data_IF_562472062467
#
_entry.id   IF_562472062467
#
_cell.length_a   1.000
_cell.length_b   1.000
_cell.length_c   1.000
_cell.angle_alpha   90.00
_cell.angle_beta   90.00
_cell.angle_gamma   90.00
#
_symmetry.space_group_name_H-M   'P 1'
#
loop_
_entity.id
_entity.type
_entity.pdbx_description
1 polymer ?
#
# COMPACT_ATOMS: atom_id res chain seq x y z
N UNK A 1 -96.06 31.93 -59.60
CA UNK A 1 -96.43 31.78 -58.02
C UNK A 1 -95.02 31.38 -57.77
N UNK A 2 -94.86 32.65 -56.67
CA UNK A 2 -93.64 32.62 -55.49
C UNK A 2 -93.26 31.75 -54.66
N UNK A 3 -92.05 31.61 -54.32
CA UNK A 3 -91.31 30.53 -53.15
C UNK A 3 -89.94 30.35 -53.48
N UNK A 4 -88.90 30.62 -52.96
CA UNK A 4 -88.24 31.20 -51.83
C UNK A 4 -87.77 30.30 -51.00
N UNK A 5 -86.69 30.20 -50.18
CA UNK A 5 -86.08 29.19 -48.74
C UNK A 5 -85.46 28.04 -49.75
N UNK A 6 -84.07 27.67 -49.41
CA UNK A 6 -83.18 28.24 -48.62
C UNK A 6 -81.87 27.76 -48.29
N UNK A 7 -80.81 27.57 -47.97
CA UNK A 7 -79.75 27.55 -48.46
C UNK A 7 -79.11 26.30 -46.87
N UNK A 8 -78.49 25.21 -47.38
CA UNK A 8 -78.26 24.54 -46.27
C UNK A 8 -77.03 24.06 -46.22
N UNK A 9 -76.21 24.38 -45.86
CA UNK A 9 -74.86 24.14 -45.39
C UNK A 9 -74.53 22.90 -44.59
N UNK A 10 -74.45 21.72 -45.22
CA UNK A 10 -74.10 20.34 -44.62
C UNK A 10 -72.57 20.43 -44.08
N UNK A 11 -72.45 20.99 -43.11
CA UNK A 11 -71.02 20.82 -42.23
C UNK A 11 -70.71 19.75 -41.50
N UNK A 12 -70.73 18.32 -42.32
CA UNK A 12 -69.92 17.04 -41.70
C UNK A 12 -69.08 17.51 -40.55
N UNK A 13 -69.99 17.36 -39.45
CA UNK A 13 -68.64 17.71 -37.96
C UNK A 13 -68.28 16.00 -38.35
N UNK A 14 -67.07 15.79 -38.34
CA UNK A 14 -66.02 14.39 -38.18
C UNK A 14 -66.18 14.31 -36.65
N UNK A 15 -66.81 13.53 -36.01
CA UNK A 15 -66.52 12.75 -34.79
C UNK A 15 -65.53 12.64 -34.83
N UNK A 16 -64.51 12.79 -34.23
CA UNK A 16 -63.39 12.25 -34.04
C UNK A 16 -63.30 11.37 -32.22
N UNK A 17 -63.35 10.50 -32.47
CA UNK A 17 -63.42 9.49 -31.36
C UNK A 17 -61.83 9.09 -31.06
N UNK A 18 -62.57 9.77 -29.63
CA UNK A 18 -61.38 9.78 -28.97
C UNK A 18 -60.05 8.23 -28.69
N UNK A 19 -59.19 8.10 -29.51
CA UNK A 19 -58.57 6.70 -29.23
C UNK A 19 -58.16 6.83 -27.44
N UNK A 20 -58.68 5.79 -27.00
CA UNK A 20 -58.09 5.98 -26.18
C UNK A 20 -56.53 6.06 -26.09
N UNK A 21 -56.08 7.13 -25.00
CA UNK A 21 -54.64 7.26 -25.26
C UNK A 21 -54.25 5.67 -24.99
N UNK A 22 -52.77 5.34 -25.37
CA UNK A 22 -52.81 3.81 -24.75
C UNK A 22 -51.82 4.24 -23.57
N UNK A 23 -52.16 4.17 -22.40
CA UNK A 23 -51.30 4.45 -21.18
C UNK A 23 -50.31 3.54 -21.52
N UNK A 24 -49.08 4.87 -21.55
CA UNK A 24 -47.58 4.38 -21.60
C UNK A 24 -47.18 3.76 -20.67
N UNK A 25 -47.15 2.27 -21.07
CA UNK A 25 -46.36 1.19 -20.19
C UNK A 25 -44.75 1.93 -19.50
N UNK A 26 -44.80 2.29 -18.70
CA UNK A 26 -43.54 2.46 -18.24
C UNK A 26 -42.30 1.66 -18.90
N UNK A 27 -41.81 2.64 -19.21
CA UNK A 27 -40.27 1.58 -19.74
C UNK A 27 -39.39 0.32 -18.41
N UNK A 28 -39.36 -0.49 -18.61
CA UNK A 28 -38.86 -1.34 -17.57
C UNK A 28 -37.68 -0.86 -16.65
N UNK A 29 -37.99 -1.25 -15.60
CA UNK A 29 -36.48 -0.58 -14.44
C UNK A 29 -35.20 -1.26 -14.84
N UNK A 30 -34.16 -0.74 -15.03
CA UNK A 30 -32.74 -1.07 -15.50
C UNK A 30 -31.61 -1.12 -14.41
N UNK A 31 -31.12 -1.72 -14.26
CA UNK A 31 -29.57 -1.71 -13.42
C UNK A 31 -28.57 -2.50 -14.68
N UNK A 32 -27.88 -1.44 -14.41
CA UNK A 32 -26.95 -0.96 -15.78
C UNK A 32 -27.12 -1.19 -17.04
N UNK A 33 -28.00 -0.81 -17.58
CA UNK A 33 -28.45 -1.04 -18.52
C UNK A 33 -29.31 -2.35 -19.55
N UNK A 34 -29.46 -3.35 -18.42
CA UNK A 34 -30.45 -4.30 -18.43
C UNK A 34 -31.37 -4.35 -18.25
N UNK A 35 -32.73 -5.00 -18.66
CA UNK A 35 -33.78 -4.73 -18.17
C UNK A 35 -33.99 -5.91 -16.73
N UNK A 36 -34.68 -5.35 -16.17
CA UNK A 36 -35.11 -6.07 -14.28
C UNK A 36 -35.95 -7.35 -14.62
N UNK A 37 -35.61 -8.37 -14.04
CA UNK A 37 -36.22 -9.15 -14.02
C UNK A 37 -36.88 -9.56 -12.70
N UNK A 38 -36.88 -8.65 -11.65
CA UNK A 38 -37.76 -8.56 -10.42
C UNK A 38 -37.29 -6.85 -9.88
N UNK A 39 -38.52 -6.26 -9.57
CA UNK A 39 -38.45 -4.85 -8.84
C UNK A 39 -39.55 -5.26 -7.73
N UNK A 40 -38.61 -4.16 -6.79
CA UNK A 40 -39.60 -4.38 -5.43
C UNK A 40 -39.89 -3.10 -4.49
N UNK A 41 -39.64 -3.46 -3.19
CA UNK A 41 -39.40 -2.57 -1.93
C UNK A 41 -39.64 -3.38 -1.04
N UNK A 42 -38.55 -3.43 0.48
CA UNK A 42 -38.64 -3.75 1.20
C UNK A 42 -37.63 -5.37 1.02
N UNK A 43 -38.14 -6.53 1.34
CA UNK A 43 -37.57 -8.10 1.11
C UNK A 43 -37.79 -8.38 -0.30
N UNK A 44 -36.65 -8.39 -1.50
CA UNK A 44 -36.69 -8.78 -2.61
C UNK A 44 -35.62 -10.54 -2.45
N UNK A 45 -35.51 -11.36 -3.41
CA UNK A 45 -35.28 -12.69 -3.43
C UNK A 45 -35.27 -13.07 -5.15
N UNK A 46 -34.36 -12.96 -5.40
CA UNK A 46 -33.80 -13.81 -7.07
C UNK A 46 -34.22 -15.25 -6.96
N UNK A 47 -33.48 -15.99 -8.28
CA UNK A 47 -33.71 -17.17 -8.08
C UNK A 47 -32.34 -17.82 -8.33
N UNK A 48 -32.22 -18.98 -8.17
CA UNK A 48 -31.06 -19.96 -8.32
C UNK A 48 -30.78 -19.50 -9.66
N UNK A 49 -30.18 -18.85 -10.84
CA UNK A 49 -30.01 -18.35 -11.96
C UNK A 49 -30.22 -17.33 -12.48
N UNK A 50 -29.09 -16.34 -12.97
CA UNK A 50 -29.09 -15.11 -13.03
C UNK A 50 -30.21 -13.98 -13.62
N UNK A 51 -30.50 -13.59 -12.77
CA UNK A 51 -31.69 -12.65 -12.46
C UNK A 51 -30.91 -11.21 -12.53
N UNK A 52 -31.58 -9.93 -12.88
CA UNK A 52 -31.28 -8.35 -12.68
C UNK A 52 -32.77 -7.93 -11.88
N UNK A 53 -31.88 -7.34 -10.98
CA UNK A 53 -32.57 -7.14 -9.68
C UNK A 53 -32.44 -5.44 -9.26
N UNK A 54 -33.57 -4.80 -9.47
CA UNK A 54 -33.70 -3.37 -8.91
C UNK A 54 -34.63 -3.17 -7.06
N UNK A 55 -34.13 -2.21 -6.77
CA UNK A 55 -34.88 -1.69 -5.35
C UNK A 55 -35.49 -0.68 -5.56
N UNK A 56 -35.46 0.14 -4.72
CA UNK A 56 -36.37 1.29 -4.27
C UNK A 56 -35.48 2.17 -3.86
N UNK A 57 -36.04 3.36 -3.61
CA UNK A 57 -35.70 4.96 -3.04
C UNK A 57 -35.56 4.62 -1.76
N UNK A 58 -35.48 3.48 -0.31
CA UNK A 58 -35.62 3.10 0.40
C UNK A 58 -35.02 2.05 0.68
N UNK A 59 -34.51 1.51 2.06
CA UNK A 59 -33.87 1.23 2.68
C UNK A 59 -35.17 -0.45 2.37
N UNK A 60 -34.27 -1.82 1.58
CA UNK A 60 -34.24 -3.00 0.56
C UNK A 60 -33.50 -3.96 1.39
N UNK A 61 -33.48 -5.47 0.96
CA UNK A 61 -32.73 -6.60 1.78
C UNK A 61 -32.95 -7.39 0.66
N UNK A 62 -32.07 -7.68 -0.75
CA UNK A 62 -32.14 -7.84 -1.30
C UNK A 62 -30.63 -9.32 -1.34
N UNK A 63 -30.95 -10.63 -1.83
CA UNK A 63 -30.74 -11.62 -1.65
C UNK A 63 -30.56 -12.49 -3.25
N UNK A 64 -29.51 -12.13 -4.28
CA UNK A 64 -29.59 -12.79 -5.92
C UNK A 64 -29.75 -14.38 -5.74
N UNK A 65 -29.41 -14.97 -4.57
CA UNK A 65 -28.98 -16.21 -4.45
C UNK A 65 -28.17 -17.15 -5.05
N UNK A 66 -27.67 -16.94 -6.39
CA UNK A 66 -26.74 -17.43 -7.42
C UNK A 66 -27.11 -17.69 -8.52
N UNK A 67 -26.27 -17.84 -9.39
CA UNK A 67 -26.07 -17.49 -11.34
C UNK A 67 -25.37 -16.26 -10.92
N UNK A 68 -25.08 -15.64 -12.17
CA UNK A 68 -24.71 -14.46 -12.16
C UNK A 68 -25.50 -13.07 -12.28
N UNK A 69 -25.95 -12.52 -11.10
CA UNK A 69 -26.55 -11.61 -10.77
C UNK A 69 -26.18 -10.32 -11.09
N UNK A 70 -27.44 -9.54 -11.03
CA UNK A 70 -26.72 -7.94 -11.39
C UNK A 70 -28.09 -7.22 -10.64
N UNK A 71 -27.66 -6.72 -9.67
CA UNK A 71 -28.31 -6.20 -8.40
C UNK A 71 -28.45 -4.30 -8.01
N UNK A 72 -29.26 -3.94 -8.51
CA UNK A 72 -29.20 -2.30 -7.93
C UNK A 72 -30.31 -1.78 -6.53
N UNK A 73 -29.35 -1.53 -5.51
CA UNK A 73 -30.19 -1.11 -4.39
C UNK A 73 -31.31 0.12 -4.68
N UNK A 74 -30.19 1.47 -5.29
CA UNK A 74 -30.48 2.91 -5.77
C UNK A 74 -30.47 4.00 -4.63
N UNK A 75 -30.76 3.37 -3.45
CA UNK A 75 -30.41 3.92 -2.66
C UNK A 75 -31.69 4.00 -1.12
N UNK A 76 -31.33 4.47 -0.14
CA UNK A 76 -31.64 4.33 1.30
C UNK A 76 -30.67 3.16 1.98
N UNK A 77 -31.00 2.85 2.89
CA UNK A 77 -29.48 1.68 3.48
C UNK A 77 -29.98 0.15 3.36
N UNK A 78 -29.38 -0.23 2.23
CA UNK A 78 -29.94 -1.48 1.68
C UNK A 78 -28.72 -2.66 2.46
N UNK A 79 -29.26 -3.61 2.18
CA UNK A 79 -28.61 -4.86 2.59
C UNK A 79 -28.28 -5.80 0.92
N UNK A 80 -27.29 -5.81 0.30
CA UNK A 80 -27.11 -6.59 -0.52
C UNK A 80 -26.87 -8.02 -0.73
N UNK A 81 -27.07 -8.97 -1.28
CA UNK A 81 -25.81 -10.37 -1.16
C UNK A 81 -26.65 -10.81 -2.49
N UNK A 82 -24.96 -11.09 -3.23
CA UNK A 82 -25.06 -11.68 -4.62
C UNK A 82 -25.91 -13.40 -4.37
N UNK A 83 -24.85 -13.58 -2.95
CA UNK A 83 -24.34 -15.36 -3.39
C UNK A 83 -24.19 -15.68 -4.32
N UNK A 84 -23.86 -17.20 -4.82
CA UNK A 84 -22.88 -18.18 -5.35
C UNK A 84 -23.15 -17.64 -6.89
N UNK A 85 -22.13 -17.03 -7.72
CA UNK A 85 -21.85 -16.32 -8.41
C UNK A 85 -20.73 -15.75 -9.48
N UNK A 86 -21.06 -14.66 -10.24
CA UNK A 86 -20.10 -13.33 -10.50
C UNK A 86 -20.95 -12.32 -10.61
N UNK A 87 -21.06 -11.94 -9.41
CA UNK A 87 -22.10 -10.78 -9.39
C UNK A 87 -21.71 -9.09 -9.66
N UNK A 88 -22.68 -8.44 -10.16
CA UNK A 88 -22.36 -7.28 -9.95
C UNK A 88 -23.43 -6.43 -9.31
N UNK A 89 -23.02 -5.62 -8.10
CA UNK A 89 -24.11 -4.72 -7.68
C UNK A 89 -23.45 -3.59 -7.33
N UNK A 90 -24.78 -2.98 -7.16
CA UNK A 90 -24.87 -0.89 -7.17
C UNK A 90 -25.60 -1.20 -5.66
N UNK A 91 -25.02 -0.16 -5.14
CA UNK A 91 -25.83 -0.08 -3.52
C UNK A 91 -26.16 1.30 -3.79
N UNK A 92 -25.78 2.52 -4.28
CA UNK A 92 -26.01 3.61 -4.35
C UNK A 92 -26.20 5.22 -3.66
N UNK A 93 -27.18 4.95 -3.06
CA UNK A 93 -26.75 6.35 -2.26
C UNK A 93 -27.68 5.80 -0.98
N UNK A 94 -26.71 5.73 0.49
CA UNK A 94 -27.17 5.29 1.54
C UNK A 94 -25.91 4.84 2.07
N UNK A 95 -26.00 4.23 3.39
CA UNK A 95 -24.66 3.68 4.36
C UNK A 95 -25.40 2.10 4.06
N UNK A 96 -24.89 1.37 2.97
CA UNK A 96 -25.16 -0.10 2.35
C UNK A 96 -24.26 -1.10 3.03
N UNK A 97 -24.68 -2.34 2.86
CA UNK A 97 -24.36 -3.08 3.46
C UNK A 97 -24.00 -4.62 2.39
N UNK A 98 -22.75 -4.63 1.46
CA UNK A 98 -23.00 -5.11 0.57
C UNK A 98 -21.94 -6.47 0.61
N UNK A 99 -22.64 -7.39 -0.03
CA UNK A 99 -21.67 -8.86 -0.20
C UNK A 99 -21.79 -9.38 -1.56
N UNK A 100 -20.99 -9.63 -2.09
CA UNK A 100 -20.64 -10.43 -3.43
C UNK A 100 -21.48 -11.95 -3.33
N UNK A 101 -20.75 -12.40 -2.40
CA UNK A 101 -21.44 -13.85 -2.42
C UNK A 101 -22.11 -13.97 -0.63
N UNK A 102 -21.57 -15.21 -0.20
CA UNK A 102 -22.69 -16.45 1.11
C UNK A 102 -22.52 -15.40 2.21
N UNK A 103 -23.72 -14.47 3.02
CA UNK A 103 -23.57 -14.01 4.35
C UNK A 103 -24.37 -14.74 5.52
N UNK A 104 -23.77 -15.27 6.31
CA UNK A 104 -24.79 -16.20 7.60
C UNK A 104 -24.31 -15.44 8.90
N UNK A 105 -25.64 -15.07 9.74
CA UNK A 105 -25.10 -14.99 10.86
C UNK A 105 -24.45 -16.22 11.98
N UNK A 106 -24.53 -17.14 11.41
CA UNK A 106 -23.68 -18.81 12.27
C UNK A 106 -23.65 -19.41 10.93
N UNK A 107 -22.37 -20.91 11.37
CA UNK A 107 -21.93 -21.43 10.77
C UNK A 107 -21.16 -20.87 9.79
N UNK A 108 -20.91 -21.87 8.98
CA UNK A 108 -19.98 -21.72 7.72
C UNK A 108 -20.49 -21.70 6.09
N UNK A 109 -20.08 -20.17 6.06
CA UNK A 109 -20.03 -19.53 5.20
C UNK A 109 -18.99 -19.77 3.89
N UNK A 110 -19.89 -20.05 2.72
CA UNK A 110 -19.08 -20.32 1.60
C UNK A 110 -19.58 -20.12 0.15
N UNK A 111 -18.66 -19.54 -0.62
CA UNK A 111 -18.84 -19.33 -1.89
C UNK A 111 -17.89 -18.02 -2.32
N UNK A 112 -17.46 -17.92 -3.87
CA UNK A 112 -16.15 -16.98 -4.25
C UNK A 112 -16.43 -16.55 -5.84
N UNK A 113 -15.84 -15.98 -6.17
CA UNK A 113 -16.69 -15.05 -7.17
C UNK A 113 -15.66 -14.20 -8.10
N UNK A 114 -15.93 -13.55 -8.99
CA UNK A 114 -15.19 -12.45 -9.43
C UNK A 114 -16.48 -11.29 -9.90
N UNK A 115 -16.22 -10.68 -8.79
CA UNK A 115 -17.63 -9.84 -8.26
C UNK A 115 -17.14 -8.26 -8.63
N UNK A 116 -18.37 -7.44 -8.83
CA UNK A 116 -18.17 -5.67 -8.72
C UNK A 116 -19.39 -5.46 -8.07
N UNK A 117 -18.27 -4.54 -6.79
CA UNK A 117 -19.52 -4.42 -5.66
C UNK A 117 -19.14 -2.54 -5.74
N UNK A 118 -20.25 -2.13 -6.10
CA UNK A 118 -20.07 -0.24 -6.08
C UNK A 118 -20.94 0.27 -4.71
N UNK A 119 -20.46 0.76 -3.96
CA UNK A 119 -20.98 1.51 -2.62
C UNK A 119 -21.60 2.49 -2.91
N UNK A 120 -21.34 3.91 -3.15
CA UNK A 120 -21.87 4.94 -3.98
C UNK A 120 -21.56 6.06 -3.34
N UNK A 121 -22.67 6.85 -2.57
CA UNK A 121 -23.00 7.73 -1.81
C UNK A 121 -23.33 7.33 -0.24
N UNK A 122 -22.63 6.84 0.58
CA UNK A 122 -23.08 6.91 2.16
C UNK A 122 -21.21 6.20 2.53
N UNK A 123 -20.98 5.98 3.52
CA UNK A 123 -20.81 5.14 4.86
C UNK A 123 -20.83 3.66 4.63
N UNK A 124 -20.16 2.99 3.74
CA UNK A 124 -20.81 1.51 3.02
C UNK A 124 -19.20 0.30 3.63
N UNK A 125 -20.10 -1.03 4.04
CA UNK A 125 -19.54 -2.03 4.68
C UNK A 125 -18.88 -3.15 3.18
N UNK A 126 -18.30 -3.63 3.02
CA UNK A 126 -18.16 -4.37 1.76
C UNK A 126 -17.22 -5.62 1.92
N UNK A 127 -17.83 -6.65 1.44
CA UNK A 127 -16.92 -7.94 1.17
C UNK A 127 -16.98 -8.68 0.05
N UNK A 128 -16.09 -8.62 -0.81
CA UNK A 128 -16.18 -9.33 -2.44
C UNK A 128 -16.61 -10.78 -1.84
N UNK A 129 -16.75 -11.50 -1.01
CA UNK A 129 -16.92 -13.49 -1.09
C UNK A 129 -17.98 -13.03 0.27
N UNK A 130 -17.28 -13.77 0.91
CA UNK A 130 -18.46 -14.68 2.10
C UNK A 130 -18.05 -14.07 3.16
N UNK A 131 -19.14 -13.86 4.07
CA UNK A 131 -19.08 -13.61 5.11
C UNK A 131 -19.83 -14.15 6.49
N UNK A 132 -19.23 -14.65 7.28
CA UNK A 132 -19.64 -14.92 8.94
C UNK A 132 -19.69 -14.26 10.26
N UNK A 133 -20.71 -14.27 11.02
CA UNK A 133 -21.15 -13.76 12.39
C UNK A 133 -20.09 -14.79 13.22
N UNK A 134 -20.32 -15.82 12.94
CA UNK A 134 -19.57 -17.05 13.89
C UNK A 134 -19.11 -18.17 12.81
N UNK A 135 -18.13 -18.24 12.41
CA UNK A 135 -18.31 -19.57 11.85
C UNK A 135 -16.80 -19.81 10.76
N UNK A 136 -16.43 -20.22 9.96
CA UNK A 136 -15.22 -20.37 9.05
C UNK A 136 -16.18 -19.75 7.70
N UNK A 137 -15.54 -18.55 6.56
CA UNK A 137 -15.87 -17.78 5.55
C UNK A 137 -14.58 -18.39 4.93
N UNK A 138 -15.64 -19.13 3.75
CA UNK A 138 -13.92 -19.32 2.69
C UNK A 138 -14.70 -19.32 1.22
N UNK A 139 -13.88 -18.03 0.44
CA UNK A 139 -14.35 -17.73 -0.61
C UNK A 139 -13.23 -16.47 -1.23
N UNK A 140 -12.58 -17.14 -2.37
CA UNK A 140 -11.95 -15.96 -2.99
C UNK A 140 -12.26 -15.77 -4.67
N UNK A 141 -11.47 -14.70 -5.04
CA UNK A 141 -11.82 -14.19 -6.52
C UNK A 141 -10.99 -13.49 -7.09
N UNK A 142 -11.02 -12.80 -7.82
CA UNK A 142 -10.77 -11.43 -8.42
C UNK A 142 -11.37 -10.46 -8.72
N UNK A 143 -11.53 -9.34 -7.37
CA UNK A 143 -12.88 -8.36 -7.43
C UNK A 143 -12.84 -7.04 -7.49
N UNK A 144 -13.28 -6.26 -7.40
CA UNK A 144 -13.55 -5.09 -7.65
C UNK A 144 -14.95 -4.12 -6.97
N UNK A 145 -14.10 -3.18 -5.90
CA UNK A 145 -14.58 -2.66 -5.25
C UNK A 145 -14.86 -1.52 -5.36
N UNK A 146 -15.20 -0.76 -5.29
CA UNK A 146 -15.57 0.78 -5.16
C UNK A 146 -16.60 1.31 -4.40
N UNK A 147 -15.46 1.92 -3.14
CA UNK A 147 -16.58 2.64 -1.92
C UNK A 147 -17.23 3.86 -2.51
N UNK A 148 -16.61 4.59 -2.43
CA UNK A 148 -17.12 6.01 -3.35
C UNK A 148 -17.39 7.65 -2.50
N UNK A 149 -18.29 7.71 -1.71
CA UNK A 149 -17.90 8.78 -0.57
C UNK A 149 -18.35 8.57 0.25
N UNK A 150 -17.51 8.23 1.19
CA UNK A 150 -18.22 8.03 2.47
C UNK A 150 -16.74 7.25 3.08
N UNK A 151 -16.91 7.09 4.69
CA UNK A 151 -15.83 5.93 5.50
C UNK A 151 -16.16 4.74 5.81
N UNK A 152 -15.34 3.99 4.24
CA UNK A 152 -15.68 2.86 3.84
C UNK A 152 -14.79 1.42 4.36
N UNK A 153 -15.55 0.34 4.85
CA UNK A 153 -14.97 -0.87 5.16
C UNK A 153 -14.88 -2.16 4.14
N UNK A 154 -13.79 -1.95 3.44
CA UNK A 154 -13.14 -3.16 2.60
C UNK A 154 -12.64 -4.45 2.84
N UNK A 155 -13.18 -5.52 2.30
CA UNK A 155 -12.77 -6.79 2.50
C UNK A 155 -12.77 -7.27 1.09
N UNK A 156 -11.95 -7.82 0.23
CA UNK A 156 -11.67 -8.44 -1.00
C UNK A 156 -12.46 -9.79 -1.49
N UNK A 157 -11.94 -10.46 -0.28
CA UNK A 157 -12.48 -11.60 -0.34
C UNK A 157 -13.57 -11.61 0.58
N UNK A 158 -13.12 -12.51 1.83
CA UNK A 158 -14.02 -13.35 2.98
C UNK A 158 -13.79 -12.57 3.96
N UNK A 159 -14.79 -12.04 5.59
CA UNK A 159 -14.81 -12.19 6.28
C UNK A 159 -15.64 -12.54 7.44
N UNK A 160 -14.70 -12.98 9.00
CA UNK A 160 -15.31 -13.82 9.69
C UNK A 160 -15.71 -12.85 10.94
N UNK A 161 -16.42 -12.75 11.87
CA UNK A 161 -16.97 -11.80 12.84
C UNK A 161 -16.06 -12.46 14.33
N UNK A 162 -16.36 -13.46 14.69
CA UNK A 162 -16.33 -14.09 15.68
C UNK A 162 -15.42 -15.55 15.76
N UNK A 163 -14.58 -15.46 16.26
CA UNK A 163 -13.74 -16.77 16.45
C UNK A 163 -13.50 -17.81 15.56
N UNK A 164 -13.52 -17.33 14.43
CA UNK A 164 -13.17 -18.68 13.11
C UNK A 164 -12.65 -17.63 12.12
N UNK A 165 -12.49 -18.76 11.16
CA UNK A 165 -11.65 -18.58 10.52
C UNK A 165 -12.11 -17.67 8.92
N UNK A 166 -10.97 -16.89 8.43
CA UNK A 166 -11.53 -16.19 6.89
C UNK A 166 -10.69 -17.13 6.06
N UNK A 167 -10.69 -16.94 4.72
CA UNK A 167 -10.14 -17.80 3.86
C UNK A 167 -10.04 -17.52 1.77
N UNK A 168 -9.47 -16.90 1.45
CA UNK A 168 -9.17 -16.34 0.40
C UNK A 168 -8.46 -16.61 -0.63
N UNK A 169 -8.17 -15.60 -1.44
CA UNK A 169 -7.31 -15.10 -2.00
C UNK A 169 -7.50 -14.78 -3.56
N UNK A 170 -7.13 -13.65 -4.26
CA UNK A 170 -7.31 -13.32 -6.05
C UNK A 170 -5.87 -12.47 -5.76
N UNK A 171 -6.36 -11.61 -7.01
CA UNK A 171 -5.57 -10.26 -7.77
C UNK A 171 -7.21 -9.21 -7.24
N UNK A 172 -6.77 -8.32 -6.38
CA UNK A 172 -8.12 -7.64 -6.43
C UNK A 172 -7.82 -6.33 -6.25
N UNK A 173 -8.65 -5.24 -6.48
CA UNK A 173 -8.67 -4.37 -6.70
C UNK A 173 -10.27 -3.60 -5.79
N UNK A 174 -9.49 -2.47 -5.37
CA UNK A 174 -10.11 -2.08 -4.15
C UNK A 174 -9.93 -0.82 -3.94
N UNK A 175 -10.90 0.15 -4.44
CA UNK A 175 -10.95 1.69 -4.54
C UNK A 175 -11.73 2.63 -3.56
N UNK A 176 -11.10 3.45 -2.48
CA UNK A 176 -11.73 3.61 -1.36
C UNK A 176 -13.28 5.32 -1.78
N UNK A 177 -12.46 5.88 -1.85
CA UNK A 177 -12.47 7.09 -2.88
C UNK A 177 -12.61 8.59 -2.06
N UNK A 178 -13.75 9.19 -1.67
CA UNK A 178 -13.99 10.52 -0.97
C UNK A 178 -13.98 10.01 0.67
N UNK A 179 -13.01 9.59 1.75
CA UNK A 179 -13.61 9.64 2.79
C UNK A 179 -12.37 9.06 3.43
N UNK A 180 -12.33 8.93 5.07
CA UNK A 180 -11.87 8.38 5.96
C UNK A 180 -11.68 6.76 5.70
N UNK A 181 -11.16 6.31 4.63
CA UNK A 181 -11.35 5.09 4.92
C UNK A 181 -10.13 3.40 5.99
N UNK A 182 -10.27 3.88 6.91
CA UNK A 182 -9.52 3.30 7.68
C UNK A 182 -9.28 1.72 7.40
N UNK A 183 -9.80 0.80 7.25
CA UNK A 183 -9.74 -0.93 6.55
C UNK A 183 -10.23 -0.72 5.04
N UNK A 184 -9.30 -1.14 4.40
CA UNK A 184 -8.87 -2.15 3.04
C UNK A 184 -7.97 -2.91 3.09
N UNK A 185 -8.51 -3.90 3.53
CA UNK A 185 -7.80 -5.26 3.07
C UNK A 185 -8.14 -5.89 1.69
N UNK A 186 -7.22 -6.35 1.05
CA UNK A 186 -7.07 -6.90 -0.16
C UNK A 186 -7.53 -8.50 0.01
N UNK A 187 -7.23 -9.34 0.53
CA UNK A 187 -8.30 -10.84 1.22
C UNK A 187 -9.01 -10.54 2.43
N UNK A 188 -8.74 -11.34 3.23
CA UNK A 188 -9.48 -11.82 4.12
C UNK A 188 -9.09 -11.33 5.63
N UNK A 189 -10.39 -11.11 6.60
CA UNK A 189 -10.39 -10.61 7.87
C UNK A 189 -11.19 -11.50 8.40
N UNK A 190 -10.62 -11.70 9.94
CA UNK A 190 -10.68 -12.49 10.90
C UNK A 190 -10.62 -12.54 12.10
N UNK A 191 -12.07 -11.88 12.98
CA UNK A 191 -11.89 -11.28 14.18
C UNK A 191 -11.49 -12.31 15.37
N UNK A 192 -10.55 -12.61 16.05
CA UNK A 192 -10.17 -13.69 17.02
C UNK A 192 -10.17 -14.64 16.11
N UNK A 193 -10.01 -14.91 15.13
CA UNK A 193 -10.06 -16.10 13.95
C UNK A 193 -8.42 -15.89 13.16
N UNK A 194 -8.20 -17.11 12.43
CA UNK A 194 -6.90 -16.55 11.46
C UNK A 194 -7.83 -16.21 10.26
N UNK A 195 -6.49 -15.24 9.76
CA UNK A 195 -6.98 -14.88 8.13
C UNK A 195 -5.98 -15.50 7.30
N UNK A 196 -6.27 -16.30 6.08
CA UNK A 196 -5.29 -16.97 4.95
C UNK A 196 -5.83 -16.22 3.71
N UNK A 197 -5.25 -15.16 2.90
CA UNK A 197 -5.12 -14.97 1.29
C UNK A 197 -4.26 -15.14 0.93
N UNK A 198 -4.14 -13.84 -0.23
CA UNK A 198 -2.58 -13.71 -0.94
C UNK A 198 -2.60 -13.59 -2.36
N UNK A 199 -2.42 -12.38 -2.50
CA UNK A 199 -2.64 -12.06 -4.20
C UNK A 199 -1.74 -11.34 -5.31
N UNK A 200 -1.94 -10.30 -5.77
CA UNK A 200 -0.95 -9.14 -6.26
C UNK A 200 -2.25 -8.15 -6.56
N UNK A 201 -2.11 -7.69 -5.56
CA UNK A 201 -3.14 -6.34 -5.28
C UNK A 201 -3.42 -4.97 -5.61
N UNK A 202 -4.58 -4.03 -5.43
CA UNK A 202 -4.36 -3.01 -6.33
C UNK A 202 -4.98 -2.29 -5.35
N UNK A 203 -4.86 -1.54 -4.48
CA UNK A 203 -5.70 -0.58 -3.41
C UNK A 203 -5.10 0.75 -3.63
N UNK A 204 -6.31 1.75 -3.49
CA UNK A 204 -6.23 2.71 -3.81
C UNK A 204 -7.22 3.83 -2.85
N UNK A 205 -6.62 4.19 -2.04
CA UNK A 205 -7.63 5.01 -0.93
C UNK A 205 -8.38 6.15 -1.26
N UNK A 206 -7.71 7.24 -1.67
CA UNK A 206 -8.08 7.93 -2.83
C UNK A 206 -7.72 9.68 -2.03
N UNK A 207 -9.04 10.75 -1.20
CA UNK A 207 -9.11 11.72 -0.70
C UNK A 207 -9.75 11.12 0.60
N UNK A 208 -8.37 10.97 2.13
CA UNK A 208 -8.80 10.85 3.23
C UNK A 208 -7.55 10.74 4.01
N UNK A 209 -7.74 10.39 5.50
CA UNK A 209 -6.87 9.64 6.00
C UNK A 209 -6.76 8.17 5.78
N UNK A 210 -6.45 7.01 4.91
CA UNK A 210 -6.80 6.02 5.25
C UNK A 210 -5.72 4.94 5.20
N UNK A 211 -6.55 3.59 5.83
CA UNK A 211 -5.59 2.21 5.38
C UNK A 211 -5.63 1.35 4.81
N UNK A 212 -4.87 0.73 4.47
CA UNK A 212 -4.29 -0.19 3.43
C UNK A 212 -3.75 -1.20 3.54
N UNK A 213 -4.02 -2.36 3.76
CA UNK A 213 -3.43 -3.97 3.85
C UNK A 213 -3.41 -4.64 2.56
N UNK A 214 -2.35 -4.89 1.82
CA UNK A 214 -2.60 -6.04 0.66
C UNK A 214 -3.07 -7.00 0.73
N UNK A 215 -2.75 -7.77 1.67
CA UNK A 215 -2.85 -9.07 1.93
C UNK A 215 -4.50 -9.38 2.85
N UNK A 216 -4.43 -9.77 4.15
CA UNK A 216 -5.21 -10.26 5.54
C UNK A 216 -4.88 -10.09 6.24
N UNK A 217 -6.17 -9.68 7.65
CA UNK A 217 -5.92 -8.99 8.65
C UNK A 217 -6.66 -10.21 9.77
N UNK A 218 -5.79 -10.38 11.07
CA UNK A 218 -6.72 -10.12 12.50
C UNK A 218 -6.22 -9.26 13.64
N UNK A 219 -7.26 -8.14 13.46
CA UNK A 219 -7.20 -7.27 14.42
C UNK A 219 -7.33 -7.37 15.90
N UNK A 220 -8.13 -8.47 16.07
CA UNK A 220 -8.56 -8.91 17.34
C UNK A 220 -7.71 -10.48 18.16
N UNK A 221 -6.94 -10.83 17.50
CA UNK A 221 -6.22 -11.85 17.66
C UNK A 221 -6.19 -12.94 16.57
N UNK A 222 -5.39 -13.78 16.61
CA UNK A 222 -5.64 -14.38 15.14
C UNK A 222 -3.57 -14.62 14.76
N UNK A 223 -3.86 -15.80 13.29
CA UNK A 223 -2.50 -15.89 12.49
C UNK A 223 -3.04 -15.10 10.92
N UNK A 224 -2.46 -14.23 10.97
CA UNK A 224 -2.82 -14.05 9.50
C UNK A 224 -1.70 -14.22 8.53
N UNK A 225 -2.41 -14.79 7.26
CA UNK A 225 -1.29 -15.26 6.43
C UNK A 225 -1.73 -15.35 4.71
N UNK A 226 -0.70 -14.23 4.73
CA UNK A 226 -0.88 -14.19 2.52
C UNK A 226 0.63 -13.60 2.47
N UNK A 227 0.85 -13.25 0.92
CA UNK A 227 1.92 -12.61 0.53
C UNK A 227 1.46 -12.35 -0.64
N UNK A 228 1.98 -11.03 -1.43
CA UNK A 228 1.74 -10.88 -2.86
C UNK A 228 2.27 -10.53 -3.70
N UNK A 229 2.30 -9.29 -4.59
CA UNK A 229 3.41 -8.18 -4.95
C UNK A 229 2.80 -6.78 -5.25
N UNK A 230 2.37 -6.45 -4.71
CA UNK A 230 0.98 -5.35 -4.05
C UNK A 230 1.34 -3.75 -4.59
N UNK A 231 0.39 -3.38 -4.59
CA UNK A 231 0.27 -1.98 -5.04
C UNK A 231 -0.56 -1.03 -4.34
N UNK A 232 -0.33 -0.63 -3.08
CA UNK A 232 -1.09 -0.07 -2.49
C UNK A 232 -0.56 2.04 -2.85
N UNK A 233 -1.97 2.58 -2.47
CA UNK A 233 -1.75 3.78 -3.00
C UNK A 233 -2.58 4.33 -1.87
N UNK A 234 -1.84 5.63 -0.84
CA UNK A 234 -2.57 6.31 -0.18
C UNK A 234 -3.76 7.50 -0.83
N UNK A 235 -2.91 8.33 -1.05
CA UNK A 235 -3.80 9.26 -2.18
C UNK A 235 -3.30 10.72 -1.76
N UNK A 236 -4.79 11.46 -1.05
CA UNK A 236 -4.16 12.81 -0.87
C UNK A 236 -4.85 12.37 0.64
N UNK A 237 -3.90 12.65 1.75
CA UNK A 237 -4.16 12.51 3.31
C UNK A 237 -2.36 12.97 3.86
N UNK A 238 -2.52 12.48 5.33
CA UNK A 238 -1.77 12.82 5.98
C UNK A 238 -1.89 11.58 6.93
N UNK A 239 -2.80 10.82 7.09
CA UNK A 239 -2.94 9.61 8.53
C UNK A 239 -2.67 8.85 7.76
N UNK A 240 -2.27 8.18 6.19
CA UNK A 240 -2.32 7.32 5.64
C UNK A 240 -1.43 6.27 6.32
N UNK A 241 -1.80 4.84 6.16
CA UNK A 241 -1.35 3.81 6.65
C UNK A 241 -1.34 2.47 5.76
N UNK A 242 -0.26 2.29 5.34
CA UNK A 242 -0.07 1.22 3.97
C UNK A 242 0.95 -0.18 4.56
N UNK A 243 0.45 -0.59 4.77
CA UNK A 243 1.43 -2.53 4.76
C UNK A 243 1.26 -3.22 3.76
N UNK A 244 2.07 -3.88 2.90
CA UNK A 244 2.23 -4.69 1.99
C UNK A 244 1.99 -5.85 1.46
N UNK A 245 1.77 -6.64 2.55
CA UNK A 245 1.45 -8.01 2.86
C UNK A 245 0.13 -8.38 4.07
N UNK A 246 0.35 -8.29 5.37
CA UNK A 246 -0.18 -8.88 6.02
C UNK A 246 -0.02 -8.64 7.57
N UNK A 247 -1.27 -8.23 8.10
CA UNK A 247 -1.45 -7.83 9.72
C UNK A 247 -1.63 -9.34 10.85
N UNK A 248 -1.01 -9.05 11.70
CA UNK A 248 -0.95 -10.41 12.23
C UNK A 248 -0.98 -10.34 13.85
N UNK A 249 -2.21 -9.88 14.64
CA UNK A 249 -2.09 -9.80 16.28
C UNK A 249 -1.26 -10.92 16.89
N UNK A 250 -1.41 -12.24 16.60
CA UNK A 250 -0.17 -13.30 17.23
C UNK A 250 0.98 -13.90 16.34
N UNK A 251 0.72 -13.53 15.01
CA UNK A 251 1.47 -13.44 13.99
C UNK A 251 1.38 -12.78 12.69
N UNK A 252 2.16 -12.81 11.70
CA UNK A 252 1.44 -12.27 10.16
C UNK A 252 2.84 -13.79 9.37
N UNK A 253 2.70 -14.16 8.72
CA UNK A 253 3.29 -15.22 7.66
C UNK A 253 3.45 -15.00 5.66
N UNK A 254 4.05 -15.35 5.31
CA UNK A 254 4.46 -15.49 4.25
C UNK A 254 5.59 -15.35 3.45
N UNK A 255 5.88 -14.52 2.24
CA UNK A 255 6.96 -14.97 1.95
C UNK A 255 7.28 -13.41 1.58
N UNK A 256 6.45 -12.41 1.86
CA UNK A 256 6.90 -10.54 1.84
C UNK A 256 6.75 -9.95 0.65
N UNK A 257 5.54 -11.01 -0.22
CA UNK A 257 5.70 -10.07 -1.64
C UNK A 257 6.72 -9.41 -2.50
N UNK A 258 6.92 -8.00 -3.20
CA UNK A 258 7.72 -7.71 -4.07
C UNK A 258 6.79 -6.17 -4.08
N UNK A 259 6.90 -5.61 -2.75
CA UNK A 259 5.71 -4.78 -2.90
C UNK A 259 5.89 -2.93 -3.16
N UNK A 260 4.39 -2.53 -4.04
CA UNK A 260 4.80 -1.17 -4.25
C UNK A 260 3.77 0.03 -3.69
N UNK A 261 4.46 0.62 -2.31
CA UNK A 261 3.67 1.18 -1.46
C UNK A 261 4.00 3.13 -2.18
N UNK A 262 2.94 3.88 -1.92
CA UNK A 262 3.35 5.06 -2.49
C UNK A 262 2.31 5.74 -1.30
N UNK A 263 2.85 6.89 -1.06
CA UNK A 263 2.03 7.49 0.24
C UNK A 263 1.83 8.99 -0.01
N UNK A 264 1.12 8.92 -1.50
CA UNK A 264 0.51 10.36 -1.71
C UNK A 264 1.74 11.43 -2.19
N UNK A 265 0.94 12.63 -2.44
CA UNK A 265 2.09 13.41 -2.73
C UNK A 265 1.82 14.66 -1.13
N UNK A 266 1.12 14.49 -0.41
CA UNK A 266 1.20 15.05 0.69
C UNK A 266 1.75 13.96 2.50
N UNK A 267 1.89 12.61 1.80
CA UNK A 267 2.55 11.93 2.88
C UNK A 267 1.29 11.16 3.59
N UNK A 268 1.96 10.18 4.60
CA UNK A 268 1.26 9.62 5.47
C UNK A 268 1.61 9.82 6.86
N UNK A 269 1.16 8.46 7.79
CA UNK A 269 1.36 8.00 9.13
C UNK A 269 2.91 7.40 8.89
N UNK A 270 2.38 6.12 8.64
CA UNK A 270 3.77 5.27 7.95
C UNK A 270 3.69 4.08 6.67
N UNK A 271 4.93 3.63 6.37
CA UNK A 271 4.55 2.24 5.03
C UNK A 271 5.66 1.20 5.71
N UNK A 272 4.90 0.17 5.43
CA UNK A 272 5.54 -1.11 6.12
C UNK A 272 5.56 -2.25 4.95
N UNK A 273 6.66 -2.41 4.09
CA UNK A 273 6.56 -3.38 3.43
C UNK A 273 6.15 -4.68 3.54
N UNK A 274 6.73 -5.26 4.28
CA UNK A 274 5.92 -7.02 4.17
C UNK A 274 4.80 -6.96 5.50
N UNK A 275 5.23 -7.34 6.69
CA UNK A 275 4.24 -7.80 7.03
C UNK A 275 3.99 -7.16 9.15
N UNK A 276 3.17 -6.71 9.41
CA UNK A 276 2.56 -6.18 10.63
C UNK A 276 2.20 -7.18 11.53
N UNK A 277 3.20 -6.81 13.01
CA UNK A 277 2.26 -7.23 14.11
C UNK A 277 1.81 -6.57 14.84
N UNK A 278 0.29 -6.98 15.48
CA UNK A 278 -0.31 -5.70 16.06
C UNK A 278 -0.19 -5.93 17.60
N UNK A 279 0.06 -7.05 18.51
CA UNK A 279 0.29 -7.25 19.95
C UNK A 279 2.10 -7.19 20.09
N UNK A 280 2.80 -6.92 20.94
CA UNK A 280 4.09 -7.10 21.25
C UNK A 280 4.04 -8.03 22.47
N UNK A 281 2.72 -7.81 23.05
CA UNK A 281 2.83 -8.12 24.99
C UNK A 281 3.14 -10.16 24.57
N UNK A 282 2.41 -10.39 23.74
CA UNK A 282 2.41 -12.19 23.32
C UNK A 282 3.72 -12.32 22.47
N UNK A 283 4.33 -11.80 21.92
CA UNK A 283 5.61 -12.22 21.34
C UNK A 283 5.28 -12.61 20.37
N UNK A 284 4.90 -12.52 19.20
CA UNK A 284 4.43 -12.61 17.89
C UNK A 284 5.50 -12.39 16.67
N UNK A 285 5.15 -13.25 15.94
CA UNK A 285 5.99 -13.22 15.03
C UNK A 285 5.69 -12.85 13.18
N UNK A 286 6.46 -11.78 12.38
CA UNK A 286 6.31 -11.88 11.57
C UNK A 286 7.42 -12.34 10.82
N UNK A 287 6.90 -13.27 9.12
CA UNK A 287 8.35 -13.57 8.85
C UNK A 287 7.73 -13.95 7.06
N UNK A 288 8.45 -12.86 6.62
CA UNK A 288 8.71 -12.79 5.27
C UNK A 288 9.27 -11.89 4.69
N UNK A 289 9.82 -11.16 3.61
CA UNK A 289 10.83 -10.35 2.98
C UNK A 289 11.03 -9.86 2.04
N UNK A 290 10.29 -9.24 1.44
CA UNK A 290 10.42 -8.48 0.24
C UNK A 290 11.46 -8.24 -1.21
N UNK A 291 11.38 -7.07 -1.84
CA UNK A 291 12.15 -6.27 -2.31
C UNK A 291 11.99 -5.01 -2.60
N UNK A 292 11.18 -4.01 -1.65
CA UNK A 292 10.23 -3.49 -1.88
C UNK A 292 10.40 -2.02 -2.13
N UNK A 293 9.46 -1.32 -2.71
CA UNK A 293 9.27 0.24 -3.12
C UNK A 293 8.23 0.83 -2.35
N UNK A 294 8.87 1.74 -1.23
CA UNK A 294 8.07 2.88 -0.42
C UNK A 294 8.74 4.23 -1.28
N UNK A 295 7.20 4.66 -1.37
CA UNK A 295 7.68 6.15 -1.41
C UNK A 295 6.80 7.14 -0.84
N UNK A 296 7.50 8.03 -0.10
CA UNK A 296 7.15 8.94 1.02
C UNK A 296 6.35 10.11 0.09
N UNK A 297 6.04 11.37 1.10
CA UNK A 297 5.04 12.40 0.78
C UNK A 297 5.66 13.74 0.99
N UNK A 298 4.99 14.67 1.56
CA UNK A 298 5.73 16.07 2.03
C UNK A 298 5.30 15.95 3.85
N UNK A 299 5.26 14.87 4.67
CA UNK A 299 4.88 14.88 5.70
C UNK A 299 6.30 14.31 6.66
N UNK A 300 6.46 14.46 7.87
CA UNK A 300 7.03 13.57 8.56
C UNK A 300 6.58 12.38 8.54
N UNK A 301 7.37 11.36 7.60
CA UNK A 301 6.77 9.73 8.06
C UNK A 301 7.64 8.76 8.17
N UNK A 302 7.51 7.33 8.85
CA UNK A 302 8.09 6.22 9.22
C UNK A 302 7.51 5.66 7.86
N UNK A 303 8.87 5.14 7.61
CA UNK A 303 9.06 4.08 5.96
C UNK A 303 9.72 2.65 6.09
N UNK A 304 9.35 1.89 6.33
CA UNK A 304 10.05 0.68 6.62
C UNK A 304 10.43 -0.67 5.77
N UNK A 305 11.46 -0.87 5.26
CA UNK A 305 11.64 -1.92 3.76
C UNK A 305 10.64 -3.11 4.45
N UNK A 306 11.15 -3.89 5.59
CA UNK A 306 10.85 -5.18 5.96
C UNK A 306 9.71 -5.31 6.58
N UNK A 307 9.65 -6.71 6.98
CA UNK A 307 8.35 -6.63 8.87
C UNK A 307 8.41 -5.99 9.73
N UNK A 308 7.24 -5.87 10.46
CA UNK A 308 7.56 -5.59 12.41
C UNK A 308 7.39 -6.62 13.02
N UNK A 309 8.52 -6.79 13.66
CA UNK A 309 8.32 -7.91 14.51
C UNK A 309 8.70 -7.68 16.01
N UNK A 310 7.84 -8.65 16.75
CA UNK A 310 7.95 -8.72 18.17
C UNK A 310 9.08 -9.69 18.63
N UNK A 311 10.16 -10.85 17.43
CA UNK A 311 10.51 -11.96 18.13
C UNK A 311 12.44 -11.38 16.87
N UNK A 312 12.78 -10.93 17.43
CA UNK A 312 14.09 -10.64 16.51
C UNK A 312 14.71 -11.51 16.30
N UNK A 313 14.73 -12.61 16.92
CA UNK A 313 15.30 -14.08 16.33
C UNK A 313 14.77 -14.84 15.32
N UNK A 314 14.06 -14.38 14.30
CA UNK A 314 13.52 -15.10 13.29
C UNK A 314 13.58 -14.09 11.86
N UNK A 315 13.91 -13.13 11.92
CA UNK A 315 14.00 -12.33 10.62
C UNK A 315 14.33 -12.76 9.69
N UNK A 316 13.91 -12.29 8.27
CA UNK A 316 14.32 -12.30 6.65
C UNK A 316 14.39 -10.98 6.42
N UNK A 317 14.94 -10.73 5.23
CA UNK A 317 15.38 -9.09 5.00
C UNK A 317 14.98 -9.28 3.54
N UNK A 318 15.06 -7.95 2.47
CA UNK A 318 14.40 -8.12 1.10
C UNK A 318 15.95 -7.51 0.68
N UNK A 319 15.43 -5.91 -0.06
CA UNK A 319 16.54 -5.37 -0.79
C UNK A 319 15.88 -4.01 -1.38
N UNK A 320 15.65 -3.10 -0.09
CA UNK A 320 14.48 -2.21 -0.33
C UNK A 320 15.15 -0.75 -1.24
N UNK A 321 13.61 -0.03 -1.61
CA UNK A 321 14.42 1.26 -2.04
C UNK A 321 12.71 2.20 -1.95
N UNK A 322 13.98 2.79 -0.49
CA UNK A 322 12.57 3.96 0.18
C UNK A 322 13.03 5.24 -0.41
N UNK A 323 12.52 5.78 -0.47
CA UNK A 323 12.49 7.70 -1.25
C UNK A 323 11.63 8.19 -0.26
N UNK A 324 11.84 9.00 0.72
CA UNK A 324 10.91 9.73 1.54
C UNK A 324 10.75 11.12 1.15
N UNK A 325 10.97 11.22 0.31
CA UNK A 325 11.39 12.60 -1.02
C UNK A 325 10.86 14.05 -0.16
N UNK A 326 10.47 14.39 1.08
CA UNK A 326 10.14 15.27 2.21
C UNK A 326 9.71 15.52 3.18
N UNK A 327 10.34 15.69 4.53
CA UNK A 327 9.63 15.36 5.68
C UNK A 327 10.97 15.31 6.62
N UNK A 328 10.57 15.27 7.81
CA UNK A 328 11.50 15.17 8.80
C UNK A 328 11.91 13.65 9.12
N UNK A 329 12.16 13.17 8.22
CA UNK A 329 11.38 11.19 7.89
C UNK A 329 12.39 10.36 8.56
N UNK A 330 11.35 9.20 9.09
CA UNK A 330 12.60 7.68 9.18
C UNK A 330 12.48 6.82 8.94
N UNK A 331 13.69 6.70 7.97
CA UNK A 331 13.62 5.71 7.50
C UNK A 331 14.75 4.22 7.78
N UNK A 332 13.60 2.40 7.62
CA UNK A 332 14.36 1.83 8.36
C UNK A 332 14.42 0.66 6.57
N UNK A 333 15.72 0.37 6.51
CA UNK A 333 15.85 -0.54 5.47
C UNK A 333 15.26 -1.96 5.94
N UNK A 334 15.98 -2.53 7.00
CA UNK A 334 15.23 -3.96 7.08
C UNK A 334 14.10 -3.94 8.54
N UNK A 335 13.70 -4.60 8.61
CA UNK A 335 12.90 -5.02 9.98
C UNK A 335 13.02 -4.30 11.23
N UNK A 336 12.03 -3.82 11.95
CA UNK A 336 11.75 -3.11 13.40
C UNK A 336 11.08 -3.71 14.00
N UNK A 337 11.38 -3.31 15.43
CA UNK A 337 10.74 -3.50 16.17
C UNK A 337 9.37 -3.18 16.24
N UNK A 338 8.18 -3.47 17.08
CA UNK A 338 7.03 -3.59 17.12
C UNK A 338 6.72 -2.16 17.11
N UNK A 339 7.27 -1.01 18.44
CA UNK A 339 7.43 0.31 18.49
C UNK A 339 7.80 1.40 17.19
N UNK A 340 8.34 0.75 16.17
CA UNK A 340 8.73 1.62 14.75
C UNK A 340 10.32 1.72 15.48
N UNK A 341 10.71 1.88 16.08
CA UNK A 341 11.78 3.34 16.32
C UNK A 341 13.30 2.54 16.48
N UNK A 342 13.60 1.21 16.66
CA UNK A 342 14.50 0.63 16.42
C UNK A 342 14.78 -0.66 15.34
N UNK A 343 15.66 -0.68 14.77
CA UNK A 343 15.98 -2.19 13.54
C UNK A 343 16.32 -2.92 14.83
N UNK A 344 15.69 -4.13 14.01
CA UNK A 344 15.90 -5.57 14.93
C UNK A 344 16.33 -6.73 14.00
N UNK A 345 17.09 -7.84 14.58
CA UNK A 345 17.41 -8.88 13.90
C UNK A 345 19.21 -8.61 13.63
N UNK A 346 19.28 -9.78 12.60
CA UNK A 346 20.60 -10.45 11.88
C UNK A 346 20.55 -10.65 10.23
N UNK A 347 19.14 -10.66 10.04
CA UNK A 347 19.00 -11.03 8.69
C UNK A 347 19.07 -9.20 7.99
N UNK A 348 19.83 -8.69 6.89
CA UNK A 348 19.57 -7.37 6.40
C UNK A 348 19.76 -7.65 4.99
N UNK A 349 19.12 -6.56 4.05
CA UNK A 349 19.32 -6.62 2.77
C UNK A 349 20.17 -5.92 1.85
N UNK A 350 20.44 -5.12 0.85
CA UNK A 350 21.06 -4.42 0.46
C UNK A 350 20.59 -2.82 -0.25
N UNK A 351 20.33 -2.01 0.78
CA UNK A 351 19.28 -1.22 0.68
C UNK A 351 19.41 -0.05 0.02
N UNK A 352 18.72 1.08 -0.61
CA UNK A 352 18.56 2.08 -1.11
C UNK A 352 18.02 3.07 -0.62
N UNK A 353 18.32 3.88 0.60
CA UNK A 353 17.94 4.55 1.63
C UNK A 353 18.34 6.21 1.06
N UNK A 354 17.09 6.92 0.58
CA UNK A 354 17.24 8.10 0.00
C UNK A 354 16.07 9.06 1.13
N UNK A 355 16.15 10.20 2.38
CA UNK A 355 15.59 11.15 3.19
C UNK A 355 14.80 11.54 2.18
N UNK A 356 15.18 13.18 1.81
CA UNK A 356 14.75 13.89 0.77
C UNK A 356 15.39 15.29 1.23
N UNK A 357 14.47 16.08 1.31
CA UNK A 357 14.52 17.84 2.13
C UNK A 357 13.75 17.85 3.11
N UNK A 358 14.57 17.68 4.60
CA UNK A 358 14.00 18.18 5.86
C UNK A 358 15.70 17.04 6.76
N UNK A 359 15.16 17.11 8.07
CA UNK A 359 16.20 17.06 9.03
C UNK A 359 16.19 15.18 9.30
N UNK A 360 16.58 14.52 8.08
CA UNK A 360 16.09 13.13 8.18
C UNK A 360 16.68 11.92 8.82
N UNK A 361 16.02 10.90 9.39
CA UNK A 361 16.95 9.78 10.28
C UNK A 361 16.82 8.27 9.51
N UNK A 362 18.16 8.09 9.06
CA UNK A 362 18.15 6.58 8.30
C UNK A 362 19.03 5.28 8.86
N UNK A 363 18.16 4.33 9.07
CA UNK A 363 18.56 3.25 9.63
C UNK A 363 19.02 2.16 8.61
N UNK A 364 19.71 1.57 8.18
CA UNK A 364 20.10 1.02 7.20
C UNK A 364 20.16 -0.76 7.32
N UNK A 365 20.44 -1.38 8.60
CA UNK A 365 20.24 -2.44 9.39
C UNK A 365 21.92 -3.25 8.63
N UNK A 366 21.28 -4.48 8.85
CA UNK A 366 22.49 -5.65 8.33
C UNK A 366 22.91 -5.13 7.11
N UNK A 367 23.91 -5.55 6.03
CA UNK A 367 24.85 -5.76 5.22
C UNK A 367 25.51 -4.91 4.65
N UNK A 368 24.86 -3.94 2.75
CA UNK A 368 25.82 -2.93 2.83
C UNK A 368 25.14 -2.43 1.53
N UNK A 369 25.50 -0.96 2.43
CA UNK A 369 23.71 -0.38 1.67
C UNK A 369 24.28 1.14 1.05
N UNK A 370 23.09 1.33 0.51
CA UNK A 370 23.72 3.20 0.19
C UNK A 370 22.46 3.76 0.75
N UNK A 371 22.84 4.99 1.29
CA UNK A 371 22.56 5.87 2.04
C UNK A 371 22.93 7.71 1.37
N UNK A 372 21.30 8.07 1.11
CA UNK A 372 21.45 9.20 0.99
C UNK A 372 20.65 10.43 0.98
N UNK A 373 21.31 11.00 2.68
CA UNK A 373 20.19 12.09 3.44
C UNK A 373 19.86 13.43 2.32
N UNK A 374 20.25 14.00 1.85
CA UNK A 374 19.56 15.36 1.54
C UNK A 374 20.35 16.42 0.81
N UNK A 375 20.15 17.60 0.95
CA UNK A 375 20.16 19.04 0.98
C UNK A 375 20.24 19.56 2.13
N UNK A 376 19.93 18.57 3.64
CA UNK A 376 19.41 19.59 4.83
C UNK A 376 20.47 18.87 6.17
N UNK A 377 19.95 18.47 6.99
CA UNK A 377 20.33 17.87 7.99
C UNK A 377 20.40 16.61 8.75
N UNK A 378 20.97 15.77 7.81
CA UNK A 378 20.66 13.94 8.04
C UNK A 378 21.62 13.20 9.16
N UNK A 379 20.99 12.38 9.53
CA UNK A 379 21.59 11.27 10.41
C UNK A 379 21.51 10.02 10.09
N UNK A 380 23.40 9.39 9.40
CA UNK A 380 22.74 8.05 8.49
C UNK A 380 23.52 7.09 9.33
N UNK A 381 22.69 5.77 10.02
CA UNK A 381 23.26 4.79 10.35
C UNK A 381 23.36 3.67 9.44
N UNK A 382 24.72 3.28 9.25
CA UNK A 382 24.69 2.04 8.81
C UNK A 382 24.61 0.62 9.13
N UNK A 383 24.59 0.49 10.63
CA UNK A 383 24.05 0.19 11.91
C UNK A 383 24.99 -1.37 11.61
N UNK A 384 24.78 -2.49 11.43
CA UNK A 384 25.96 -3.69 11.43
C UNK A 384 26.22 -3.58 9.67
N UNK A 385 26.17 -3.08 8.94
CA UNK A 385 26.49 -3.01 7.39
C UNK A 385 28.00 -2.87 7.84
N UNK A 386 29.41 -3.26 6.56
CA UNK A 386 30.27 -4.05 6.56
C UNK A 386 31.27 -2.83 5.24
N UNK A 387 29.86 -2.46 3.88
CA UNK A 387 30.80 -1.91 3.07
C UNK A 387 29.93 -0.35 2.48
N UNK A 388 29.37 -0.40 3.57
CA UNK A 388 27.92 0.86 3.76
C UNK A 388 28.81 2.30 2.88
N UNK A 389 27.57 3.05 1.94
CA UNK A 389 28.08 4.36 1.77
C UNK A 389 26.61 5.30 1.76
N UNK A 390 27.08 6.52 2.41
CA UNK A 390 26.54 7.33 2.96
C UNK A 390 27.02 8.32 2.19
N UNK A 391 26.15 9.10 1.11
CA UNK A 391 26.46 10.69 1.02
C UNK A 391 25.63 11.42 1.63
N UNK A 392 25.87 12.61 1.64
CA UNK A 392 24.92 13.89 1.82
C UNK A 392 24.34 13.50 3.37
N UNK A 393 25.56 13.13 4.35
CA UNK A 393 24.58 13.11 5.65
C UNK A 393 26.15 13.94 6.78
N UNK A 394 25.13 15.07 7.78
CA UNK A 394 25.77 16.00 8.31
C UNK A 394 26.38 14.54 9.76
N UNK A 395 25.84 14.01 10.26
CA UNK A 395 26.34 12.74 11.17
C UNK A 395 26.06 11.73 10.10
N UNK A 396 27.35 10.91 10.19
CA UNK A 396 26.90 9.17 10.04
C UNK A 396 27.36 8.11 11.17
N UNK A 397 26.42 7.30 11.28
CA UNK A 397 27.02 5.79 12.33
C UNK A 397 27.02 4.70 11.13
N UNK A 398 28.25 3.58 11.86
CA UNK A 398 28.69 2.69 11.69
C UNK A 398 29.63 2.77 10.08
N UNK A 399 28.87 3.72 9.12
CA UNK A 399 29.92 4.13 7.91
C UNK A 399 31.01 3.84 8.04
N UNK A 400 31.58 3.02 7.29
CA UNK A 400 33.02 2.34 6.69
C UNK A 400 33.60 3.69 6.49
N UNK A 401 34.27 4.63 7.06
CA UNK A 401 35.09 5.25 6.53
C UNK A 401 36.03 4.79 5.00
N UNK A 402 35.53 5.39 3.71
CA UNK A 402 36.37 5.12 2.66
C UNK A 402 37.86 5.54 2.92
N UNK A 403 39.20 4.50 3.08
CA UNK A 403 40.33 4.73 2.97
C UNK A 403 40.64 6.01 2.08
N UNK A 404 41.05 7.17 2.10
CA UNK A 404 41.22 8.09 1.06
C UNK A 404 42.45 7.24 -0.13
N UNK A 405 42.13 6.96 -1.01
CA UNK A 405 42.59 6.23 -2.27
C UNK A 405 44.07 7.05 -2.60
N UNK A 406 45.03 6.21 -2.17
CA UNK A 406 46.13 6.15 -1.97
C UNK A 406 46.99 6.32 -3.11
N UNK A 407 47.14 7.80 -3.00
CA UNK A 407 47.65 8.12 -4.32
C UNK A 407 49.00 7.89 -4.47
N UNK A 408 49.13 6.57 -5.23
CA UNK A 408 50.65 6.34 -5.22
C UNK A 408 51.40 6.99 -5.87
N UNK A 409 52.13 8.00 -5.23
CA UNK A 409 53.06 8.86 -5.86
C UNK A 409 54.26 7.73 -6.51
N UNK A 410 54.10 7.24 -7.64
CA UNK A 410 55.36 6.57 -8.23
C UNK A 410 56.55 7.37 -8.02
N UNK A 411 57.49 6.84 -6.89
CA UNK A 411 58.97 7.69 -6.73
C UNK A 411 59.24 8.23 -7.97
N UNK A 412 59.70 9.77 -8.00
CA UNK A 412 60.38 10.33 -9.05
C UNK A 412 61.57 9.70 -9.41
N UNK A 413 61.51 8.89 -10.55
CA UNK A 413 62.18 8.08 -11.21
C UNK A 413 63.33 9.60 -11.74
N UNK A 414 64.44 9.95 -11.39
CA UNK A 414 65.59 10.42 -12.41
C UNK A 414 65.14 10.61 -13.91
N UNK A 415 65.44 11.16 -14.42
CA UNK A 415 65.45 10.81 -15.99
C UNK A 415 66.95 10.34 -16.71
N UNK A 416 67.24 9.47 -17.48
CA UNK A 416 68.03 8.99 -17.89
C UNK A 416 68.53 10.28 -18.31
N UNK A 417 70.54 10.62 -18.50
CA UNK A 417 71.01 11.38 -18.97
C UNK A 417 71.45 11.20 -20.55
N UNK A 418 71.27 11.93 -21.27
CA UNK A 418 71.32 11.65 -22.66
C UNK A 418 72.74 11.90 -23.03
N UNK A 419 73.66 10.76 -24.05
CA UNK A 419 74.37 11.17 -24.54
C UNK A 419 75.15 12.60 -25.02
N UNK A 420 76.71 12.37 -24.72
CA UNK A 420 77.24 13.75 -24.33
C UNK A 420 78.08 14.15 -25.94
N UNK A 421 77.99 15.20 -26.91
CA UNK A 421 78.59 15.50 -27.78
C UNK A 421 79.84 16.09 -27.45
N UNK A 422 80.58 16.18 -28.31
CA UNK A 422 82.20 16.68 -27.71
C UNK A 422 82.54 18.18 -27.90
N UNK A 423 84.06 18.61 -27.03
CA UNK A 423 83.89 20.17 -26.75
C UNK A 423 84.91 20.41 -27.47
N UNK A 424 84.50 22.13 -27.57
CA UNK A 424 85.07 23.02 -27.64
C UNK A 424 85.80 23.67 -26.34
N UNK A 425 87.26 24.25 -26.45
CA UNK A 425 88.27 24.72 -25.96
C UNK A 425 88.46 26.23 -25.58
N UNK A 426 88.20 27.12 -24.20
CA UNK A 426 88.23 27.98 -23.97
C UNK A 426 88.30 28.45 -22.50
N UNK A 427 89.61 29.07 -21.82
CA UNK A 427 89.94 29.04 -20.82
C UNK A 427 90.99 30.41 -20.53
N UNK A 428 90.99 31.12 -19.00
CA UNK A 428 90.11 30.71 -17.86
C UNK A 428 90.09 32.57 -17.33
N UNK A 429 89.05 32.49 -15.98
CA UNK A 429 89.75 33.44 -14.87
C UNK A 429 89.17 33.25 -13.91
N UNK A 430 90.13 32.98 -12.63
CA UNK A 430 90.20 32.64 -10.93
C UNK A 430 90.05 34.02 -11.02
N UNK A 431 89.42 34.35 -9.54
CA UNK A 431 90.13 34.00 -8.23
C UNK A 431 88.96 33.48 -6.88
N UNK A 432 89.65 33.10 -6.26
CA UNK A 432 89.06 32.98 -4.63
C UNK A 432 88.86 33.54 -3.46
N UNK A 433 89.03 33.40 -2.23
CA UNK A 433 88.34 32.84 -1.68
C UNK A 433 88.01 33.69 -0.41
N UNK A 434 86.87 33.46 0.67
CA UNK A 434 86.91 33.29 1.97
C UNK A 434 86.65 32.17 2.67
N UNK A 435 86.72 31.96 3.72
CA UNK A 435 86.51 30.95 4.75
C UNK A 435 86.57 30.98 6.06
N UNK A 436 85.56 30.24 6.26
CA UNK A 436 85.70 29.00 7.79
C UNK A 436 84.80 30.33 9.05
N UNK A 437 84.84 30.18 10.18
CA UNK A 437 85.05 28.29 10.78
C UNK A 437 83.96 27.59 11.32
N UNK A 438 84.05 26.44 12.08
CA UNK A 438 83.27 25.65 12.36
C UNK A 438 82.69 25.43 13.88
N UNK A 439 81.40 24.97 14.95
CA UNK A 439 81.23 25.27 16.52
C UNK A 439 80.81 23.98 16.28
N UNK A 440 81.23 22.97 16.92
CA UNK A 440 80.64 21.35 17.48
C UNK A 440 80.81 21.61 19.12
N UNK A 441 79.93 20.11 19.24
CA UNK A 441 79.79 19.48 20.93
C UNK A 441 78.66 19.72 21.78
N UNK A 442 78.29 18.91 21.72
CA UNK A 442 77.54 17.93 22.45
C UNK A 442 76.37 18.78 23.92
N UNK A 443 75.71 18.46 24.50
CA UNK A 443 75.46 16.66 25.08
C UNK A 443 74.13 16.32 25.75
N UNK A 444 73.59 15.65 25.64
CA UNK A 444 72.61 15.07 26.82
C UNK A 444 73.11 14.29 28.11
N UNK A 445 72.14 13.98 29.16
CA UNK A 445 71.13 13.44 29.26
C UNK A 445 69.77 13.34 30.26
N UNK A 446 68.96 12.80 30.72
CA UNK A 446 68.07 12.03 31.38
C UNK A 446 67.40 12.45 32.98
N UNK A 447 66.42 11.61 33.11
CA UNK A 447 65.50 11.38 34.43
C UNK A 447 64.34 12.43 34.14
N UNK A 448 63.18 12.12 35.12
CA UNK A 448 62.89 10.39 35.79
C UNK A 448 61.12 10.69 35.62
N UNK A 449 60.24 9.33 35.55
CA UNK A 449 58.94 8.85 36.49
C UNK A 449 58.20 9.26 36.70
N UNK A 450 56.89 9.12 36.68
CA UNK A 450 56.18 8.42 37.83
C UNK A 450 55.89 9.16 38.87
N UNK A 451 54.17 9.84 39.36
CA UNK A 451 53.15 8.67 39.91
C UNK A 451 52.46 8.58 38.58
#
# INVERSE_FOLDING_TARGET
MARLITAGIVTVALITLGQPAASAVAAPATCFGLPATLTGAGTLTGTPGNDVIVGSAGPDVIDGRGGNDVICGLGGDDLLIGAAGNDRIDGGSGNDVIRGDVAVETGDAKGGGNDVLLGGDGDDDMVGDSLTGSGNAEGGGNDLLEGGSGADFMTGDSRSESNGNAKGGGNDRLFGGDGDDEHISGDSVAFGGNAEGGGNDLLDGGNGDDGLLGDSATPFGGTATGAGNDTLRGGAGTGDTLVGDSEGVAAAYGNGGNDVLDMGADGGFFALGDHNIGDPDGGGQAFGAGNDRITGGSSAEILIGDSSVANAATTVAGNDVIDGRGGDDVLFGDNVNFDGDTTVGTAGGRDRLQGGTGDDSIFAGPANDTLDGGPDTDACDGEAGTADTAVNCESTAAIPLRAPSAVVRKPWRPAHAAPAAPATRVTPSLPTPHAGPAGRVTQAPHVTRVP
#
